data_IF_955363350774
#
_entry.id   IF_955363350774
#
_cell.length_a   1.000
_cell.length_b   1.000
_cell.length_c   1.000
_cell.angle_alpha   90.00
_cell.angle_beta   90.00
_cell.angle_gamma   90.00
#
_symmetry.space_group_name_H-M   'P 1'
#
loop_
_entity.id
_entity.type
_entity.pdbx_description
1 polymer ?
#
# COMPACT_ATOMS: atom_id res chain seq x y z
N UNK A 1 13.72 41.26 4.77
CA UNK A 1 13.51 40.12 4.31
C UNK A 1 15.35 39.41 4.19
N UNK A 2 16.05 40.05 3.89
CA UNK A 2 17.72 39.37 3.53
C UNK A 2 18.46 39.30 4.92
N UNK A 3 18.11 40.68 5.65
CA UNK A 3 18.62 39.97 6.65
C UNK A 3 18.07 38.94 7.44
N UNK A 4 16.76 38.79 7.42
CA UNK A 4 16.66 37.31 7.93
C UNK A 4 16.83 36.94 7.71
N UNK A 5 16.96 36.27 6.51
CA UNK A 5 17.90 35.14 5.85
C UNK A 5 19.33 34.56 6.33
N UNK A 6 20.12 35.98 6.17
CA UNK A 6 21.23 36.12 6.72
C UNK A 6 21.44 35.95 8.24
N UNK A 7 20.26 36.00 9.04
CA UNK A 7 20.64 35.13 10.42
C UNK A 7 20.40 33.74 10.67
N UNK A 8 19.87 33.18 9.96
CA UNK A 8 19.26 31.58 9.82
C UNK A 8 20.95 31.19 9.45
N UNK A 9 21.32 30.03 10.37
CA UNK A 9 22.22 29.57 10.04
C UNK A 9 21.78 28.30 9.32
N UNK A 10 22.58 27.30 8.36
CA UNK A 10 22.52 26.45 7.66
C UNK A 10 20.61 26.15 7.27
N UNK A 11 20.87 27.78 6.31
CA UNK A 11 18.88 27.44 5.53
C UNK A 11 18.86 26.24 5.06
N UNK A 12 19.47 25.89 4.58
CA UNK A 12 18.82 24.50 3.65
C UNK A 12 18.38 23.21 4.26
N UNK A 13 19.39 23.53 5.80
CA UNK A 13 18.66 22.19 6.98
C UNK A 13 18.12 22.52 7.49
N UNK A 14 17.62 24.19 8.19
CA UNK A 14 16.40 24.11 9.15
C UNK A 14 15.23 24.70 7.60
N UNK A 15 15.16 24.58 5.98
CA UNK A 15 13.90 24.54 5.64
C UNK A 15 13.45 23.00 5.34
N UNK A 16 12.44 23.46 5.80
CA UNK A 16 10.84 22.04 5.58
C UNK A 16 10.62 22.03 4.06
N UNK A 17 10.31 23.43 3.27
CA UNK A 17 10.26 23.10 2.20
C UNK A 17 10.89 24.21 0.85
N UNK A 18 10.81 23.92 -0.22
CA UNK A 18 11.24 24.22 -1.64
C UNK A 18 10.09 24.64 -2.25
N UNK A 19 9.75 25.57 -2.56
CA UNK A 19 9.08 26.26 -3.91
C UNK A 19 9.76 26.70 -5.08
N UNK A 20 9.63 26.47 -6.47
CA UNK A 20 9.90 26.81 -7.42
C UNK A 20 9.30 27.34 -8.85
N UNK A 21 9.24 28.18 -8.86
CA UNK A 21 8.19 28.95 -9.98
C UNK A 21 9.34 28.78 -10.96
N UNK A 22 9.36 27.85 -12.02
CA UNK A 22 9.48 27.56 -13.02
C UNK A 22 9.03 26.93 -14.08
N UNK A 23 9.18 26.69 -15.30
CA UNK A 23 9.02 25.08 -16.26
C UNK A 23 9.63 24.35 -15.51
N UNK A 24 8.89 23.18 -15.46
CA UNK A 24 9.41 21.54 -14.85
C UNK A 24 11.10 21.11 -15.51
N UNK A 25 11.00 20.72 -16.67
CA UNK A 25 12.43 20.25 -16.89
C UNK A 25 13.60 21.24 -16.65
N UNK A 26 13.39 22.83 -16.77
CA UNK A 26 14.77 23.53 -16.09
C UNK A 26 14.94 23.43 -14.60
N UNK A 27 13.83 23.43 -13.97
CA UNK A 27 13.91 23.42 -12.60
C UNK A 27 14.66 21.76 -12.09
N UNK A 28 14.41 20.70 -12.60
CA UNK A 28 15.02 19.11 -12.78
C UNK A 28 16.16 19.46 -12.97
N UNK A 29 16.81 19.72 -13.97
CA UNK A 29 17.96 20.48 -14.55
C UNK A 29 18.88 21.31 -13.39
N UNK A 30 18.35 22.04 -12.79
CA UNK A 30 18.80 22.60 -11.77
C UNK A 30 18.87 22.06 -10.50
N UNK A 31 18.35 21.29 -10.19
CA UNK A 31 18.14 20.56 -9.00
C UNK A 31 19.20 19.22 -9.04
N UNK A 32 19.89 18.58 -10.37
CA UNK A 32 20.44 17.74 -10.44
C UNK A 32 21.96 18.04 -9.74
N UNK A 33 22.34 19.22 -9.86
CA UNK A 33 23.92 19.99 -8.70
C UNK A 33 23.43 19.39 -7.06
N UNK A 34 22.20 19.43 -6.47
CA UNK A 34 22.27 19.68 -5.51
C UNK A 34 21.76 18.69 -4.81
N UNK A 35 20.46 17.99 -5.75
CA UNK A 35 19.86 16.34 -5.25
C UNK A 35 20.06 14.99 -5.97
N UNK A 36 21.34 15.59 -6.55
CA UNK A 36 21.84 13.73 -7.68
C UNK A 36 21.53 12.57 -6.46
N UNK A 37 21.13 12.15 -6.44
CA UNK A 37 20.37 10.55 -5.57
C UNK A 37 20.24 10.84 -4.46
N UNK A 38 19.27 12.04 -3.90
CA UNK A 38 19.15 12.41 -2.71
C UNK A 38 17.32 12.25 -3.06
N UNK A 39 16.86 12.05 -3.79
CA UNK A 39 14.78 12.27 -2.88
C UNK A 39 14.61 11.02 -3.45
N UNK A 40 13.83 10.59 -2.06
CA UNK A 40 13.19 9.37 -1.89
C UNK A 40 12.39 9.30 -2.97
N UNK A 41 11.05 9.94 -2.95
CA UNK A 41 10.11 9.89 -3.78
C UNK A 41 10.09 11.35 -4.19
N UNK A 42 9.34 10.72 -5.87
CA UNK A 42 8.97 11.29 -7.22
C UNK A 42 7.55 11.50 -6.75
N UNK A 43 6.93 12.23 -6.63
CA UNK A 43 5.20 12.27 -6.67
C UNK A 43 4.66 13.41 -7.51
N UNK A 44 4.35 12.88 -8.75
CA UNK A 44 3.51 13.84 -9.99
C UNK A 44 2.34 13.60 -10.45
N UNK A 45 1.17 14.40 -10.42
CA UNK A 45 0.38 14.61 -11.12
C UNK A 45 0.28 15.74 -12.74
N UNK A 46 0.82 14.98 -13.98
CA UNK A 46 0.88 15.62 -14.85
C UNK A 46 -0.80 15.81 -15.27
N UNK A 47 -0.85 16.81 -16.18
CA UNK A 47 -2.06 17.35 -16.89
C UNK A 47 -2.33 15.55 -18.02
N UNK A 48 -3.80 15.50 -17.62
CA UNK A 48 -4.13 14.03 -18.02
C UNK A 48 -4.61 13.76 -19.59
N UNK A 49 -4.06 15.07 -20.26
CA UNK A 49 -4.30 15.29 -21.50
C UNK A 49 -5.84 15.41 -22.39
N UNK A 50 -7.23 15.30 -21.10
CA UNK A 50 -7.82 15.39 -21.52
C UNK A 50 -8.56 16.86 -21.74
N UNK A 51 -9.56 16.63 -22.77
CA UNK A 51 -10.57 17.91 -23.14
C UNK A 51 -10.62 18.96 -21.68
N UNK A 52 -10.43 18.69 -20.88
CA UNK A 52 -10.95 19.22 -19.21
C UNK A 52 -9.16 20.12 -19.33
N UNK A 53 -8.13 19.59 -19.21
CA UNK A 53 -6.77 19.89 -19.19
C UNK A 53 -5.83 19.87 -20.45
N UNK A 54 -6.39 19.84 -21.02
CA UNK A 54 -5.56 20.39 -22.68
C UNK A 54 -4.02 21.41 -22.19
N UNK A 55 -2.85 20.81 -22.64
CA UNK A 55 -2.08 21.17 -22.62
C UNK A 55 -2.19 21.76 -24.23
N UNK A 56 -1.66 23.10 -24.35
CA UNK A 56 -1.74 24.06 -25.41
C UNK A 56 -0.76 23.62 -26.15
N UNK A 57 -1.20 22.55 -27.33
CA UNK A 57 -0.26 21.98 -28.11
C UNK A 57 -0.98 22.40 -29.49
N UNK A 58 0.00 22.01 -30.48
CA UNK A 58 -0.34 22.46 -31.86
C UNK A 58 -1.22 21.03 -31.91
N UNK A 59 -2.52 21.05 -32.69
CA UNK A 59 -3.42 20.16 -32.62
C UNK A 59 -3.30 18.76 -33.43
N UNK A 60 -3.90 17.69 -33.60
CA UNK A 60 -3.55 16.66 -33.99
C UNK A 60 -1.96 15.46 -33.84
N UNK A 61 -1.61 15.60 -32.71
CA UNK A 61 -0.85 15.47 -32.00
C UNK A 61 -0.81 15.02 -30.24
N UNK A 62 -1.73 14.79 -30.25
CA UNK A 62 -2.00 14.96 -28.37
C UNK A 62 -1.04 13.91 -27.92
N UNK A 63 -1.12 12.67 -28.14
CA UNK A 63 -0.89 11.34 -27.22
C UNK A 63 1.14 11.78 -27.71
N UNK A 64 1.54 11.98 -28.67
CA UNK A 64 3.06 11.71 -28.96
C UNK A 64 3.17 13.44 -28.42
N UNK A 65 2.72 14.14 -28.36
CA UNK A 65 3.45 15.33 -27.77
C UNK A 65 3.38 15.33 -26.31
N UNK A 66 2.40 14.90 -25.44
CA UNK A 66 2.38 14.74 -24.43
C UNK A 66 3.35 13.41 -23.65
N UNK A 67 3.37 12.51 -24.20
CA UNK A 67 4.76 11.11 -24.12
C UNK A 67 5.87 11.80 -23.84
N UNK A 68 6.03 12.76 -25.47
CA UNK A 68 7.39 13.52 -25.68
C UNK A 68 8.07 14.65 -24.33
N UNK A 69 6.82 15.01 -23.68
CA UNK A 69 7.02 16.54 -22.73
C UNK A 69 7.21 15.47 -21.58
N UNK A 70 6.29 14.16 -21.45
CA UNK A 70 6.82 13.23 -20.00
C UNK A 70 7.86 12.75 -20.07
N UNK A 71 8.41 12.07 -21.25
CA UNK A 71 9.77 11.39 -21.66
C UNK A 71 10.92 12.19 -20.82
N UNK A 72 10.72 13.40 -21.18
CA UNK A 72 12.23 14.56 -21.19
C UNK A 72 11.96 14.78 -19.77
N UNK A 73 11.15 14.99 -19.10
CA UNK A 73 10.95 15.32 -17.50
C UNK A 73 11.61 13.86 -17.02
N UNK A 74 10.34 12.78 -16.90
CA UNK A 74 10.86 11.53 -16.28
C UNK A 74 12.52 10.59 -16.36
N UNK A 75 12.82 10.86 -17.63
CA UNK A 75 14.18 10.36 -17.78
C UNK A 75 15.37 11.45 -16.89
N UNK A 76 15.21 13.14 -17.12
CA UNK A 76 15.79 13.59 -16.14
C UNK A 76 16.03 13.44 -15.05
N UNK A 77 14.48 13.50 -14.67
CA UNK A 77 14.12 13.07 -12.73
C UNK A 77 14.82 11.97 -12.42
N UNK A 78 15.08 11.05 -13.07
CA UNK A 78 15.68 9.91 -12.64
C UNK A 78 17.10 9.46 -12.33
N UNK A 79 17.43 10.16 -12.13
CA UNK A 79 18.67 10.80 -11.64
C UNK A 79 18.76 11.63 -10.62
N UNK A 80 17.59 11.89 -10.08
CA UNK A 80 17.14 12.61 -8.82
C UNK A 80 17.15 11.58 -7.47
N UNK A 81 16.46 10.50 -7.88
CA UNK A 81 16.18 9.34 -7.31
C UNK A 81 17.05 8.74 -6.61
N UNK A 82 17.39 8.54 -5.29
CA UNK A 82 18.17 7.76 -4.32
C UNK A 82 17.85 6.16 -5.04
N UNK A 83 19.08 5.49 -4.60
CA UNK A 83 18.91 4.44 -4.70
C UNK A 83 17.41 3.59 -4.46
N UNK A 84 17.32 4.01 -2.70
CA UNK A 84 15.88 2.99 -2.81
C UNK A 84 14.78 4.09 -3.40
N UNK A 85 14.61 5.09 -3.62
CA UNK A 85 13.80 5.97 -4.13
C UNK A 85 12.98 5.21 -4.96
N UNK A 86 11.50 5.99 -5.28
CA UNK A 86 10.56 5.72 -6.03
C UNK A 86 9.94 6.50 -6.72
N UNK A 87 9.47 6.74 -7.90
CA UNK A 87 8.72 7.32 -8.25
C UNK A 87 7.20 7.11 -8.73
N UNK A 88 5.90 7.75 -8.58
CA UNK A 88 4.63 7.91 -8.12
C UNK A 88 4.01 8.94 -9.14
N UNK A 89 3.50 8.29 -10.34
CA UNK A 89 2.83 8.96 -11.57
C UNK A 89 1.43 9.06 -11.24
N UNK A 90 0.49 10.23 -10.95
CA UNK A 90 -1.09 10.32 -10.80
C UNK A 90 -1.33 10.25 -11.97
N UNK A 91 -2.64 9.56 -12.69
CA UNK A 91 -3.10 9.23 -14.11
C UNK A 91 -4.62 8.86 -13.85
N UNK A 92 -5.48 9.18 -15.23
CA UNK A 92 -6.21 8.67 -15.40
C UNK A 92 -6.63 7.63 -16.68
N UNK A 93 -7.49 6.75 -17.17
CA UNK A 93 -7.66 5.52 -18.21
C UNK A 93 -7.47 6.64 -19.51
N UNK A 94 -7.01 7.95 -19.72
CA UNK A 94 -6.70 8.75 -20.87
C UNK A 94 -5.24 8.55 -21.80
N UNK A 95 -4.45 8.32 -20.56
CA UNK A 95 -2.58 8.29 -20.73
C UNK A 95 -2.63 7.08 -20.30
N UNK A 96 -3.24 6.13 -19.45
CA UNK A 96 -2.71 5.43 -18.63
C UNK A 96 -1.75 4.20 -19.29
N UNK A 97 -2.12 4.13 -20.78
CA UNK A 97 -1.20 2.63 -21.73
C UNK A 97 0.24 3.54 -21.86
N UNK A 98 -0.28 5.00 -22.62
CA UNK A 98 1.08 5.13 -22.67
C UNK A 98 2.21 5.74 -21.75
N UNK A 99 1.89 6.08 -20.63
CA UNK A 99 2.66 6.44 -19.46
C UNK A 99 2.87 4.98 -18.54
N UNK A 100 2.64 3.84 -18.96
CA UNK A 100 2.73 2.66 -18.27
C UNK A 100 4.15 2.00 -19.12
N UNK A 101 4.30 2.17 -20.81
CA UNK A 101 5.33 1.86 -21.32
C UNK A 101 5.99 2.61 -21.75
N UNK A 102 5.72 3.95 -21.35
CA UNK A 102 7.11 4.88 -21.38
C UNK A 102 7.91 4.82 -19.42
N UNK A 103 7.07 4.57 -18.55
CA UNK A 103 7.79 4.21 -17.05
C UNK A 103 8.38 2.81 -16.95
N UNK A 104 8.03 2.04 -17.94
CA UNK A 104 8.71 0.86 -18.44
C UNK A 104 10.05 0.56 -19.42
N UNK A 105 10.00 1.85 -20.13
CA UNK A 105 11.03 2.04 -20.78
C UNK A 105 11.93 2.70 -20.51
N UNK A 106 11.85 4.19 -19.29
CA UNK A 106 12.64 4.98 -18.72
C UNK A 106 13.22 3.54 -16.96
N UNK A 107 12.20 3.01 -16.37
CA UNK A 107 12.99 2.30 -15.54
C UNK A 107 13.35 0.73 -15.10
N UNK A 108 12.74 0.61 -16.38
CA UNK A 108 12.61 -0.85 -16.54
C UNK A 108 11.48 -1.59 -15.92
N UNK A 109 10.57 -2.72 -16.48
CA UNK A 109 9.77 -3.68 -16.10
C UNK A 109 9.80 -4.15 -15.06
N UNK A 110 10.84 -4.90 -14.84
CA UNK A 110 11.09 -5.23 -13.29
C UNK A 110 11.42 -4.49 -12.05
N UNK A 111 11.43 -3.33 -12.33
CA UNK A 111 10.99 -1.89 -11.26
C UNK A 111 9.72 -1.64 -10.99
N UNK A 112 9.03 -2.37 -11.76
CA UNK A 112 7.40 -1.71 -11.69
C UNK A 112 6.84 -2.82 -10.17
N UNK A 113 6.20 -1.82 -9.69
CA UNK A 113 5.72 -1.81 -8.63
C UNK A 113 4.08 -2.26 -8.07
N UNK A 114 3.35 -1.38 -8.72
CA UNK A 114 2.03 -1.31 -8.62
C UNK A 114 1.47 -0.41 -9.70
N UNK A 115 0.52 -0.90 -9.84
CA UNK A 115 -0.54 0.30 -10.54
C UNK A 115 -2.04 -0.06 -9.33
N UNK A 116 -1.74 1.15 -8.70
CA UNK A 116 -3.09 1.86 -7.82
C UNK A 116 -4.18 2.44 -8.52
N UNK A 117 -5.60 1.60 -8.00
CA UNK A 117 -6.69 2.17 -8.78
C UNK A 117 -7.38 3.18 -7.23
N UNK A 118 -7.91 4.05 -7.58
CA UNK A 118 -8.63 5.35 -6.54
C UNK A 118 -9.46 5.65 -6.95
N UNK A 119 -10.52 5.37 -6.17
CA UNK A 119 -11.62 5.62 -6.81
C UNK A 119 -11.87 6.90 -5.73
N UNK A 120 -11.58 7.72 -7.06
CA UNK A 120 -11.41 9.69 -6.75
C UNK A 120 -13.26 10.44 -7.03
N UNK A 121 -13.99 9.44 -7.74
CA UNK A 121 -15.16 10.06 -7.66
C UNK A 121 -16.47 8.99 -7.84
N UNK A 122 -16.81 8.47 -6.67
CA UNK A 122 -17.76 7.79 -6.34
C UNK A 122 -18.86 7.77 -7.16
N UNK A 123 -19.54 8.58 -7.44
CA UNK A 123 -20.41 8.83 -8.40
C UNK A 123 -20.40 9.17 -9.76
N UNK A 124 -19.10 8.47 -10.47
CA UNK A 124 -18.46 8.52 -11.80
C UNK A 124 -18.78 9.94 -12.56
N UNK A 125 -17.62 9.91 -13.79
CA UNK A 125 -17.95 11.06 -14.31
C UNK A 125 -18.95 10.79 -15.35
N UNK A 126 -20.00 11.35 -16.32
CA UNK A 126 -21.19 11.16 -17.28
C UNK A 126 -20.38 11.16 -18.45
N UNK A 127 -20.37 10.01 -19.08
CA UNK A 127 -19.72 9.22 -20.00
C UNK A 127 -20.89 8.46 -20.58
N UNK A 128 -20.81 8.60 -22.44
CA UNK A 128 -21.84 7.69 -23.42
C UNK A 128 -21.91 6.10 -23.26
N UNK A 129 -20.82 5.39 -22.31
CA UNK A 129 -20.82 3.97 -21.99
C UNK A 129 -20.41 3.57 -20.80
N UNK A 130 -19.20 4.18 -20.24
CA UNK A 130 -19.15 3.42 -18.65
C UNK A 130 -18.88 4.63 -17.84
N UNK A 131 -19.30 4.93 -16.88
CA UNK A 131 -18.78 6.08 -15.82
C UNK A 131 -17.66 5.99 -15.22
N UNK A 132 -16.60 7.05 -15.60
CA UNK A 132 -15.41 6.70 -15.30
C UNK A 132 -15.27 7.20 -13.08
N UNK A 133 -14.75 6.62 -12.75
CA UNK A 133 -15.27 6.63 -11.12
C UNK A 133 -13.74 6.49 -10.16
N UNK A 134 -12.72 6.51 -11.24
CA UNK A 134 -11.10 6.38 -10.48
C UNK A 134 -10.14 6.82 -11.19
N UNK A 135 -9.00 7.20 -10.91
CA UNK A 135 -7.86 7.20 -11.39
C UNK A 135 -7.02 6.30 -10.73
N UNK A 136 -5.51 6.21 -11.51
CA UNK A 136 -4.42 5.43 -10.92
C UNK A 136 -3.21 6.01 -10.61
N UNK A 137 -2.33 5.67 -9.72
CA UNK A 137 -1.22 6.27 -9.42
C UNK A 137 -0.07 4.82 -9.75
N UNK A 138 0.66 5.13 -10.56
CA UNK A 138 1.50 4.29 -11.19
C UNK A 138 2.93 4.40 -10.12
N UNK A 139 3.25 3.11 -9.59
CA UNK A 139 4.77 3.02 -8.86
C UNK A 139 5.95 2.61 -9.63
N UNK A 140 7.11 3.04 -9.69
CA UNK A 140 8.28 2.15 -10.19
C UNK A 140 9.38 2.84 -9.43
N UNK A 141 10.02 1.33 -8.57
CA UNK A 141 11.34 1.62 -7.95
C UNK A 141 12.47 2.39 -8.88
N UNK A 142 13.58 2.87 -8.71
CA UNK A 142 14.54 3.17 -9.03
C UNK A 142 15.51 1.84 -9.47
N UNK A 143 15.39 1.18 -8.02
CA UNK A 143 15.85 -0.33 -8.06
C UNK A 143 15.28 -1.11 -7.62
N UNK A 144 14.25 -1.90 -7.85
CA UNK A 144 13.47 -2.66 -6.58
C UNK A 144 14.21 -3.57 -5.79
N UNK A 145 15.53 -4.04 -6.23
CA UNK A 145 16.38 -4.43 -5.36
C UNK A 145 16.57 -4.15 -3.67
N UNK A 146 16.66 -2.81 -3.75
CA UNK A 146 16.52 -2.23 -2.72
C UNK A 146 15.81 -1.27 -2.40
N UNK A 147 14.68 -0.79 -3.05
CA UNK A 147 13.43 -0.34 -3.03
C UNK A 147 12.36 -0.81 -1.47
N UNK A 148 11.50 -0.54 -0.86
CA UNK A 148 11.06 -0.74 0.08
C UNK A 148 9.75 0.22 0.14
N UNK A 149 8.57 -0.36 0.37
CA UNK A 149 7.09 0.80 0.53
C UNK A 149 6.53 -0.10 2.04
N UNK A 150 6.46 1.49 2.70
CA UNK A 150 5.91 1.50 4.30
C UNK A 150 4.76 1.05 4.12
N UNK A 151 4.06 0.41 5.39
CA UNK A 151 3.24 0.03 5.77
C UNK A 151 1.75 1.33 6.35
N UNK A 152 0.50 0.64 5.86
CA UNK A 152 -0.02 1.91 6.71
C UNK A 152 -0.29 1.33 8.38
N UNK A 153 -0.45 2.23 9.01
CA UNK A 153 -1.16 2.22 10.20
C UNK A 153 -2.30 2.30 10.40
N UNK A 154 -3.14 1.14 10.52
CA UNK A 154 -4.53 1.19 11.28
C UNK A 154 -4.88 2.16 12.66
N UNK A 155 -5.87 2.69 12.29
CA UNK A 155 -6.49 3.36 13.47
C UNK A 155 -7.39 2.37 14.75
N UNK A 156 -7.32 3.01 15.66
CA UNK A 156 -7.75 2.43 16.94
C UNK A 156 -9.31 1.68 16.49
N UNK A 157 -9.67 2.28 15.72
CA UNK A 157 -11.06 1.84 15.55
C UNK A 157 -11.24 0.38 14.10
N UNK A 158 -10.08 0.41 13.72
CA UNK A 158 -10.25 -0.18 12.62
C UNK A 158 -9.06 -1.39 13.54
N UNK A 159 -8.24 -1.46 14.13
CA UNK A 159 -7.64 -2.47 15.16
C UNK A 159 -9.10 -3.13 15.92
N UNK A 160 -9.51 -2.70 16.86
CA UNK A 160 -11.18 -2.78 17.40
C UNK A 160 -12.07 -4.15 16.78
N UNK A 161 -12.40 -3.31 15.45
CA UNK A 161 -12.91 -3.91 14.06
C UNK A 161 -12.54 -5.59 14.14
N UNK A 162 -10.99 -5.44 13.23
CA UNK A 162 -10.48 -6.42 12.84
C UNK A 162 -10.33 -7.58 14.01
N UNK A 163 -9.87 -7.08 15.53
CA UNK A 163 -9.60 -8.33 16.37
C UNK A 163 -10.23 -7.68 18.00
N UNK A 164 -11.35 -8.38 17.42
CA UNK A 164 -12.58 -8.39 18.23
C UNK A 164 -12.22 -9.17 19.74
N UNK A 165 -11.34 -9.96 19.90
CA UNK A 165 -10.92 -10.92 21.08
C UNK A 165 -9.53 -10.11 21.76
N UNK A 166 -9.72 -11.02 22.99
CA UNK A 166 -8.54 -10.50 24.10
C UNK A 166 -8.06 -11.81 24.26
N UNK A 167 -6.70 -12.02 24.29
CA UNK A 167 -6.03 -13.26 24.87
C UNK A 167 -4.66 -12.49 26.19
N UNK A 168 -5.34 -12.59 27.45
CA UNK A 168 -4.79 -11.25 28.01
C UNK A 168 -5.00 -9.96 27.55
N UNK A 169 -3.71 -9.04 27.65
CA UNK A 169 -3.37 -7.72 26.98
C UNK A 169 -3.71 -7.65 25.49
N UNK A 170 -3.25 -8.37 24.63
CA UNK A 170 -3.45 -8.74 23.76
C UNK A 170 -4.45 -8.90 22.74
N UNK A 171 -4.84 -8.22 21.73
CA UNK A 171 -6.60 -8.01 20.65
C UNK A 171 -5.75 -8.99 20.17
N UNK A 172 -6.53 -10.02 19.35
CA UNK A 172 -6.36 -11.12 18.66
C UNK A 172 -7.30 -11.16 17.62
N UNK A 173 -7.50 -12.53 16.18
CA UNK A 173 -8.94 -12.86 16.07
C UNK A 173 -8.27 -14.37 15.93
N UNK A 174 -9.05 -15.01 15.87
CA UNK A 174 -8.98 -16.76 15.79
C UNK A 174 -9.32 -16.89 14.22
N UNK A 175 -8.35 -17.31 13.47
CA UNK A 175 -8.38 -17.88 12.22
C UNK A 175 -8.21 -19.43 11.84
N UNK A 176 -9.09 -20.44 11.46
CA UNK A 176 -8.98 -21.41 10.69
C UNK A 176 -8.19 -21.91 10.71
N UNK A 177 -6.68 -22.76 10.80
CA UNK A 177 -5.69 -23.83 10.19
C UNK A 177 -5.90 -24.19 8.71
N UNK A 178 -7.17 -24.63 8.50
CA UNK A 178 -7.51 -25.53 7.53
C UNK A 178 -7.99 -24.38 6.20
N UNK A 179 -7.36 -24.79 5.52
CA UNK A 179 -7.16 -24.19 4.03
C UNK A 179 -8.70 -23.86 3.30
N UNK A 180 -9.44 -23.24 2.81
CA UNK A 180 -11.08 -23.18 1.75
C UNK A 180 -10.92 -22.75 0.86
N UNK A 181 -10.25 -21.89 0.40
CA UNK A 181 -9.76 -20.88 -0.87
C UNK A 181 -8.92 -22.29 -2.04
N UNK A 182 -9.03 -21.91 -3.08
CA UNK A 182 -7.83 -22.43 -4.12
C UNK A 182 -6.77 -23.32 -3.70
N UNK A 183 -6.81 -24.22 -4.21
CA UNK A 183 -5.74 -25.44 -3.63
C UNK A 183 -5.46 -25.53 -2.69
N UNK A 184 -7.17 -26.07 -2.00
CA UNK A 184 -7.56 -26.58 -0.53
C UNK A 184 -7.56 -28.15 -0.43
N UNK A 185 -7.42 -28.55 -1.61
CA UNK A 185 -7.26 -30.34 -1.26
C UNK A 185 -6.05 -30.79 -1.06
N UNK A 186 -5.37 -32.01 0.00
CA UNK A 186 -4.60 -32.75 0.02
C UNK A 186 -3.95 -32.76 -0.51
N UNK A 187 -4.50 -33.01 -2.12
CA UNK A 187 -3.59 -33.35 -3.47
C UNK A 187 -2.50 -32.36 -4.16
N UNK A 188 -3.43 -30.87 -3.77
CA UNK A 188 -2.75 -29.93 -3.86
C UNK A 188 -1.23 -29.55 -3.55
N UNK A 189 -1.26 -30.17 -2.31
CA UNK A 189 -0.16 -29.87 -1.61
C UNK A 189 0.06 -31.12 -0.28
N UNK A 190 0.47 -32.48 -0.42
CA UNK A 190 0.51 -33.34 0.42
C UNK A 190 1.06 -33.20 1.36
N UNK A 191 2.58 -32.57 1.43
CA UNK A 191 3.22 -32.45 2.67
C UNK A 191 2.50 -31.86 3.94
N UNK A 192 0.97 -31.26 3.40
CA UNK A 192 0.19 -30.05 4.31
C UNK A 192 -0.90 -30.59 5.16
N UNK A 193 -0.92 -32.20 4.45
CA UNK A 193 -2.11 -32.91 5.25
C UNK A 193 -1.73 -33.96 6.03
N UNK A 194 -2.15 -33.80 7.63
CA UNK A 194 -1.59 -34.68 8.49
C UNK A 194 -2.24 -34.64 9.98
N UNK A 195 -2.82 -35.43 10.63
CA UNK A 195 -4.05 -35.23 11.71
C UNK A 195 -2.96 -34.17 12.87
N UNK A 196 -3.95 -33.55 13.60
CA UNK A 196 -3.73 -32.88 14.93
C UNK A 196 -4.48 -34.52 16.04
N UNK A 197 -3.76 -34.39 17.30
CA UNK A 197 -4.04 -35.16 18.46
C UNK A 197 -4.15 -34.31 19.92
N UNK A 198 -5.74 -34.27 19.81
CA UNK A 198 -5.90 -33.21 20.94
C UNK A 198 -5.99 -34.10 22.74
N UNK A 199 -5.60 -33.77 23.33
CA UNK A 199 -5.72 -34.27 24.62
C UNK A 199 -6.89 -33.72 25.45
N UNK A 200 -7.83 -34.19 25.58
CA UNK A 200 -9.26 -34.04 26.32
C UNK A 200 -9.71 -33.28 27.21
N UNK A 201 -8.59 -34.33 28.39
CA UNK A 201 -8.32 -33.76 29.64
C UNK A 201 -6.96 -32.82 30.30
N UNK A 202 -6.30 -33.00 29.45
CA UNK A 202 -4.65 -31.87 29.62
C UNK A 202 -5.47 -30.67 28.81
N UNK A 203 -6.37 -30.77 27.87
CA UNK A 203 -6.22 -29.31 26.92
C UNK A 203 -5.01 -29.61 26.23
N UNK A 204 -4.44 -30.09 25.25
CA UNK A 204 -2.78 -30.03 25.27
C UNK A 204 -3.21 -30.44 23.50
N UNK A 205 -2.83 -29.64 23.00
CA UNK A 205 -2.95 -29.77 21.13
C UNK A 205 -1.31 -29.88 20.90
N UNK A 206 -1.66 -31.21 19.83
CA UNK A 206 -0.30 -31.46 19.32
C UNK A 206 -0.20 -31.81 18.32
N UNK A 207 0.80 -32.24 16.81
CA UNK A 207 0.67 -32.57 15.84
C UNK A 207 0.93 -34.40 15.82
N UNK A 208 0.63 -35.49 15.12
CA UNK A 208 1.54 -36.40 15.46
C UNK A 208 2.81 -36.46 15.31
N UNK A 209 3.70 -37.53 15.83
CA UNK A 209 5.27 -37.80 15.85
C UNK A 209 5.48 -38.09 14.24
N UNK A 210 6.87 -37.25 13.85
CA UNK A 210 7.27 -37.55 12.62
C UNK A 210 7.33 -38.50 11.94
N UNK A 211 7.80 -39.68 12.69
CA UNK A 211 7.68 -40.81 11.99
C UNK A 211 6.42 -41.20 11.42
N UNK A 212 5.35 -41.02 12.25
CA UNK A 212 3.70 -41.56 11.76
C UNK A 212 3.67 -40.39 10.66
N UNK A 213 3.87 -38.85 10.44
CA UNK A 213 3.87 -38.33 9.42
C UNK A 213 3.70 -39.07 7.99
N UNK A 214 5.47 -38.88 8.50
CA UNK A 214 6.08 -39.88 7.16
C UNK A 214 5.31 -40.75 5.99
N UNK A 215 4.63 -40.98 7.06
CA UNK A 215 4.19 -42.65 6.58
C UNK A 215 2.32 -42.35 5.63
N UNK A 216 2.29 -40.75 6.44
CA UNK A 216 0.76 -40.44 5.85
C UNK A 216 0.53 -40.73 4.17
N UNK A 217 1.98 -40.02 3.57
CA UNK A 217 1.78 -39.71 1.95
C UNK A 217 3.08 -40.44 1.65
N UNK A 218 2.99 -41.34 0.45
CA UNK A 218 4.19 -41.79 -0.89
C UNK A 218 4.61 -40.85 -1.70
N UNK A 219 5.79 -40.00 -1.96
CA UNK A 219 5.54 -39.29 -2.79
C UNK A 219 6.32 -39.88 -4.40
N UNK A 220 6.72 -41.17 -4.04
CA UNK A 220 6.60 -42.27 -5.12
C UNK A 220 5.84 -42.43 -5.91
N UNK A 221 5.01 -42.81 -5.67
CA UNK A 221 3.23 -43.68 -5.70
C UNK A 221 2.21 -42.66 -5.94
N UNK A 222 2.56 -41.33 -5.37
CA UNK A 222 1.54 -40.01 -5.32
C UNK A 222 0.29 -40.15 -4.79
N UNK A 223 0.45 -41.38 -3.64
CA UNK A 223 -0.71 -42.18 -2.72
C UNK A 223 -0.91 -41.66 -1.28
N UNK A 224 -2.03 -41.36 -0.98
CA UNK A 224 -2.17 -41.25 0.42
C UNK A 224 -2.38 -42.94 1.30
N UNK A 225 -1.87 -43.20 2.55
CA UNK A 225 -2.24 -44.21 3.27
C UNK A 225 -3.76 -43.92 4.11
N UNK A 226 -4.86 -44.18 3.18
CA UNK A 226 -5.86 -43.78 4.19
C UNK A 226 -6.19 -45.27 5.16
N UNK A 227 -5.50 -46.13 5.18
CA UNK A 227 -5.55 -47.51 6.01
C UNK A 227 -5.11 -46.99 7.24
N UNK A 228 -3.88 -46.35 7.21
CA UNK A 228 -2.62 -46.07 8.28
C UNK A 228 -3.59 -44.96 9.10
N UNK A 229 -3.95 -43.31 8.46
CA UNK A 229 -4.73 -42.93 8.87
C UNK A 229 -6.00 -43.27 9.88
N UNK A 230 -6.83 -43.89 9.39
CA UNK A 230 -7.90 -44.70 10.03
C UNK A 230 -7.54 -45.63 11.15
N UNK A 231 -6.13 -46.44 11.35
CA UNK A 231 -5.89 -46.77 12.42
C UNK A 231 -4.97 -45.79 13.99
N UNK A 232 -4.66 -45.14 13.15
CA UNK A 232 -4.23 -43.84 13.81
C UNK A 232 -4.91 -43.26 15.07
N UNK A 233 -6.18 -42.95 13.96
CA UNK A 233 -7.39 -42.18 14.38
C UNK A 233 -7.88 -43.53 15.74
N UNK A 234 -8.19 -44.66 15.37
CA UNK A 234 -9.02 -45.68 16.90
C UNK A 234 -7.80 -45.89 17.20
N UNK A 235 -6.11 -45.51 17.46
CA UNK A 235 -5.69 -45.52 18.08
C UNK A 235 -5.81 -44.60 19.38
N UNK A 236 -4.99 -43.49 18.98
CA UNK A 236 -5.20 -41.91 19.33
C UNK A 236 -6.76 -41.67 20.04
N UNK A 237 -7.96 -42.18 19.52
CA UNK A 237 -9.21 -41.57 20.28
C UNK A 237 -9.73 -42.80 21.44
N UNK A 238 -8.82 -44.15 21.41
CA UNK A 238 -8.76 -45.28 22.37
C UNK A 238 -8.36 -44.45 23.76
N UNK A 239 -6.96 -43.31 23.35
CA UNK A 239 -6.02 -43.25 24.46
C UNK A 239 -6.87 -41.64 25.12
N UNK A 240 -7.90 -41.51 24.16
CA UNK A 240 -8.18 -40.60 25.39
C UNK A 240 -8.40 -38.76 24.22
N UNK A 241 -7.68 -38.81 23.26
CA UNK A 241 -7.28 -38.00 22.25
C UNK A 241 -8.63 -37.75 21.44
N UNK A 242 -8.93 -36.50 20.92
CA UNK A 242 -9.26 -35.86 19.62
C UNK A 242 -8.88 -36.00 18.47
N UNK A 243 -9.32 -36.87 17.82
CA UNK A 243 -7.95 -36.68 16.05
C UNK A 243 -8.36 -36.11 15.22
N UNK A 244 -8.07 -34.96 14.65
CA UNK A 244 -8.58 -33.54 13.68
C UNK A 244 -7.78 -33.97 12.58
N UNK A 245 -8.45 -34.11 11.51
CA UNK A 245 -8.27 -33.73 10.15
C UNK A 245 -8.74 -32.45 9.64
N UNK A 246 -8.01 -31.94 8.47
CA UNK A 246 -8.43 -30.60 8.01
C UNK A 246 -9.77 -31.10 7.34
N UNK A 247 -10.95 -31.57 7.38
CA UNK A 247 -12.50 -31.53 6.23
C UNK A 247 -13.13 -30.58 6.38
N UNK A 248 -13.46 -30.51 5.16
CA UNK A 248 -14.84 -29.94 4.45
C UNK A 248 -16.13 -30.14 5.16
N UNK A 249 -17.09 -29.55 5.36
CA UNK A 249 -18.48 -29.82 5.55
C UNK A 249 -19.21 -31.31 5.19
N UNK A 250 -18.55 -32.14 3.95
CA UNK A 250 -19.33 -32.57 3.37
C UNK A 250 -17.89 -34.00 3.42
N UNK A 251 -17.23 -33.86 4.31
CA UNK A 251 -16.22 -34.54 4.67
C UNK A 251 -15.27 -35.14 3.72
N UNK A 252 -14.90 -34.33 2.73
CA UNK A 252 -13.22 -34.11 1.85
C UNK A 252 -12.34 -34.23 2.60
N UNK A 253 -11.68 -34.59 2.40
CA UNK A 253 -9.92 -34.22 2.98
C UNK A 253 -9.37 -32.68 2.18
N UNK A 254 -9.05 -31.72 3.48
CA UNK A 254 -8.78 -30.38 2.61
C UNK A 254 -6.67 -30.56 3.44
N UNK A 255 -6.47 -29.68 3.22
CA UNK A 255 -5.00 -29.16 3.99
C UNK A 255 -5.39 -27.73 4.95
N UNK A 256 -4.23 -28.55 5.62
CA UNK A 256 -3.55 -27.37 6.49
C UNK A 256 -2.96 -25.58 5.74
N UNK A 257 -3.14 -24.92 6.69
CA UNK A 257 -1.98 -23.49 5.67
C UNK A 257 -0.81 -23.86 6.08
N UNK A 258 -0.68 -24.08 7.14
CA UNK A 258 1.12 -24.56 7.64
C UNK A 258 1.18 -25.78 7.19
N UNK A 259 2.57 -26.39 7.06
CA UNK A 259 3.57 -27.44 6.68
C UNK A 259 3.71 -27.99 8.34
N UNK A 260 4.28 -28.97 8.63
CA UNK A 260 3.92 -30.40 9.69
C UNK A 260 5.53 -29.07 10.70
N UNK A 261 6.17 -28.74 10.50
CA UNK A 261 7.72 -27.92 11.15
C UNK A 261 6.82 -26.85 11.75
N UNK A 262 6.06 -26.13 10.82
CA UNK A 262 5.59 -25.01 11.47
C UNK A 262 4.54 -25.01 12.07
N UNK A 263 3.49 -26.12 12.19
CA UNK A 263 2.40 -26.63 13.02
C UNK A 263 3.31 -27.21 14.47
N UNK A 264 4.19 -27.77 14.32
CA UNK A 264 5.12 -28.38 15.95
C UNK A 264 5.13 -27.20 16.50
N UNK A 265 5.44 -26.12 15.84
CA UNK A 265 6.41 -24.91 16.40
C UNK A 265 4.69 -24.41 17.05
N UNK A 266 4.30 -24.26 16.28
CA UNK A 266 2.60 -23.21 16.54
C UNK A 266 1.56 -24.27 18.03
N UNK A 267 2.10 -25.44 17.75
CA UNK A 267 1.82 -26.22 19.03
C UNK A 267 2.05 -25.98 20.97
N UNK A 268 3.54 -25.88 19.83
CA UNK A 268 4.47 -25.37 21.32
C UNK A 268 4.71 -23.86 21.82
N UNK A 269 4.38 -23.43 21.04
CA UNK A 269 4.11 -22.02 21.18
C UNK A 269 2.58 -21.30 21.65
N UNK A 270 2.01 -22.02 21.69
CA UNK A 270 0.59 -22.07 22.03
C UNK A 270 -0.14 -20.68 21.03
N UNK A 271 0.29 -21.21 19.75
CA UNK A 271 -0.13 -20.14 18.34
C UNK A 271 -1.29 -20.88 17.53
N UNK A 272 -1.23 -22.14 17.76
CA UNK A 272 -2.38 -22.81 17.29
C UNK A 272 -3.12 -23.68 19.10
N UNK A 273 -4.27 -23.50 18.42
CA UNK A 273 -5.21 -24.37 19.48
C UNK A 273 -6.26 -25.20 18.84
N UNK A 274 -6.74 -26.01 19.60
CA UNK A 274 -8.21 -26.83 19.61
C UNK A 274 -9.03 -26.00 19.63
N UNK A 275 -10.10 -25.80 19.45
CA UNK A 275 -11.71 -25.11 19.60
C UNK A 275 -12.38 -26.54 19.28
N UNK A 276 -13.67 -26.48 20.21
CA UNK A 276 -14.47 -27.57 19.97
C UNK A 276 -15.74 -26.67 19.68
N UNK A 277 -16.76 -27.34 18.20
CA UNK A 277 -17.66 -26.69 17.36
C UNK A 277 -18.37 -27.27 17.88
N UNK A 278 -19.76 -26.81 17.33
CA UNK A 278 -21.14 -26.78 18.11
C UNK A 278 -21.64 -28.03 17.57
N UNK A 279 -21.32 -28.58 16.76
CA UNK A 279 -21.41 -30.58 16.72
C UNK A 279 -20.33 -31.56 17.70
N UNK A 280 -19.77 -30.99 18.93
CA UNK A 280 -19.39 -31.17 19.30
C UNK A 280 -17.79 -31.76 18.96
N UNK A 281 -17.60 -31.80 17.72
CA UNK A 281 -15.83 -32.03 17.04
C UNK A 281 -15.03 -31.07 17.43
N UNK A 282 -13.64 -31.34 17.44
CA UNK A 282 -12.58 -30.04 17.20
C UNK A 282 -12.30 -29.81 15.90
N UNK A 283 -11.64 -28.47 15.85
CA UNK A 283 -11.07 -27.80 14.55
C UNK A 283 -10.13 -27.04 15.12
N UNK A 284 -8.91 -27.19 14.56
CA UNK A 284 -7.64 -26.11 14.86
C UNK A 284 -7.46 -24.89 14.25
N UNK A 285 -7.12 -23.97 14.87
CA UNK A 285 -7.20 -22.66 14.70
C UNK A 285 -5.99 -21.75 15.36
N UNK A 286 -5.76 -20.36 14.84
CA UNK A 286 -4.62 -19.54 15.02
C UNK A 286 -5.25 -18.78 15.60
N UNK A 287 -4.18 -18.14 16.69
CA UNK A 287 -4.04 -16.77 17.31
C UNK A 287 -3.60 -15.78 15.92
N UNK A 288 -4.25 -14.71 14.97
CA UNK A 288 -3.93 -13.75 14.90
C UNK A 288 -3.87 -12.72 15.47
N UNK A 289 -2.85 -12.51 15.99
CA UNK A 289 -2.78 -11.20 17.38
C UNK A 289 -2.24 -9.73 16.48
N UNK A 290 -2.58 -8.84 16.88
CA UNK A 290 -2.96 -7.22 16.33
C UNK A 290 -1.40 -6.79 15.77
N UNK A 291 -1.77 -6.64 14.76
CA UNK A 291 -0.70 -5.71 14.17
C UNK A 291 -1.28 -4.59 13.56
N UNK A 292 -0.88 -3.48 14.04
CA UNK A 292 -0.71 -2.25 13.71
C UNK A 292 -0.75 -1.62 12.33
N UNK A 293 0.16 -2.74 11.80
CA UNK A 293 0.62 -2.34 9.80
C UNK A 293 -0.36 -2.90 9.86
N UNK A 294 -0.63 -2.18 8.26
CA UNK A 294 -1.09 -3.29 6.95
C UNK A 294 -0.39 -2.94 5.98
N UNK A 295 -0.21 -3.93 5.22
CA UNK A 295 0.13 -3.54 3.49
C UNK A 295 -0.62 -3.01 2.86
N UNK A 296 -0.33 -2.06 1.56
CA UNK A 296 -1.47 -1.31 1.10
C UNK A 296 -1.69 -2.23 0.09
N UNK A 297 -3.45 -1.93 -0.59
CA UNK A 297 -3.76 -2.72 -1.31
C UNK A 297 -3.73 -1.78 -2.76
N UNK A 298 -3.49 -2.40 -3.60
CA UNK A 298 -3.56 -1.81 -5.00
C UNK A 298 -4.96 -1.51 -5.36
N UNK A 299 -6.02 -1.22 -4.90
CA UNK A 299 -7.45 -0.77 -4.69
C UNK A 299 -7.63 0.01 -3.61
N UNK A 300 -7.98 1.19 -3.78
CA UNK A 300 -8.36 2.32 -2.70
C UNK A 300 -9.49 2.69 -3.00
N UNK A 301 -9.90 3.08 -1.58
CA UNK A 301 -11.86 3.66 -1.75
C UNK A 301 -12.29 3.62 -0.45
N UNK A 302 -13.44 4.33 -0.07
CA UNK A 302 -13.80 5.52 1.03
C UNK A 302 -13.47 7.00 0.67
N UNK A 303 -14.28 7.67 1.45
CA UNK A 303 -14.55 8.74 1.50
C UNK A 303 -13.44 10.03 1.29
N UNK A 304 -12.30 9.25 2.44
CA UNK A 304 -11.00 10.28 2.02
C UNK A 304 -10.64 10.06 1.02
N UNK A 305 -10.96 9.10 -0.42
CA UNK A 305 -9.89 9.61 -1.45
C UNK A 305 -10.92 10.63 -2.36
N UNK A 306 -12.21 11.01 -2.24
CA UNK A 306 -13.41 11.71 -3.06
C UNK A 306 -12.43 13.00 -3.18
N UNK A 307 -12.22 13.36 -4.63
CA UNK A 307 -11.41 14.33 -4.75
C UNK A 307 -12.29 15.85 -4.75
N UNK A 308 -13.84 15.57 -4.93
CA UNK A 308 -14.34 16.89 -4.60
C UNK A 308 -14.62 17.38 -2.99
N UNK A 309 -14.53 16.16 -2.16
CA UNK A 309 -14.65 17.02 -0.82
C UNK A 309 -13.49 17.15 -0.22
N UNK A 310 -12.44 16.06 -0.68
CA UNK A 310 -11.14 16.12 -0.11
C UNK A 310 -10.24 16.99 -0.71
N UNK A 311 -10.59 17.10 -2.48
CA UNK A 311 -9.37 18.38 -3.13
C UNK A 311 -9.92 19.62 -3.12
N UNK A 312 -11.43 19.55 -4.04
CA UNK A 312 -11.98 21.09 -4.00
C UNK A 312 -12.35 21.74 -3.20
N UNK A 313 -13.20 20.98 -2.13
CA UNK A 313 -13.85 21.67 -1.41
C UNK A 313 -12.83 22.26 0.15
N UNK A 314 -11.85 21.25 0.07
CA UNK A 314 -10.60 22.13 1.23
C UNK A 314 -10.00 22.40 0.26
N UNK A 315 -9.56 23.04 -0.51
CA UNK A 315 -8.50 23.63 -1.15
C UNK A 315 -9.95 25.57 -1.22
N UNK A 316 -10.89 25.27 -1.56
CA UNK A 316 -11.93 26.47 -1.59
C UNK A 316 -11.96 26.81 -0.28
N UNK A 317 -12.07 25.91 0.89
CA UNK A 317 -11.60 26.55 2.31
C UNK A 317 -10.83 27.28 3.12
N UNK A 318 -9.84 26.74 2.41
CA UNK A 318 -8.44 27.59 2.49
C UNK A 318 -8.18 28.68 2.13
N UNK A 319 -7.96 28.59 0.30
CA UNK A 319 -8.51 29.57 -0.61
C UNK A 319 -9.88 29.81 -1.21
N UNK A 320 -10.69 30.83 -0.63
CA UNK A 320 -11.91 31.64 -1.56
C UNK A 320 -12.11 31.95 -2.52
N UNK A 321 -13.15 31.49 -3.40
CA UNK A 321 -13.09 31.49 -4.54
C UNK A 321 -11.60 30.97 -5.77
N UNK A 322 -10.82 30.31 -5.36
CA UNK A 322 -9.75 29.93 -6.15
C UNK A 322 -10.10 29.64 -7.64
N UNK A 323 -9.03 30.02 -8.73
CA UNK A 323 -9.24 29.43 -10.06
C UNK A 323 -8.30 28.33 -10.00
N UNK A 324 -8.60 27.42 -9.31
CA UNK A 324 -7.47 26.07 -9.55
C UNK A 324 -8.87 25.03 -9.72
N UNK A 325 -9.05 24.43 -11.07
CA UNK A 325 -9.41 23.37 -11.05
C UNK A 325 -8.75 21.72 -10.84
N UNK A 326 -9.57 21.21 -10.36
CA UNK A 326 -9.60 19.37 -10.12
C UNK A 326 -8.37 18.96 -9.02
N UNK A 327 -8.24 20.08 -7.94
CA UNK A 327 -7.15 19.48 -7.11
C UNK A 327 -7.25 18.08 -6.63
N UNK A 328 -6.20 17.30 -6.35
CA UNK A 328 -6.60 16.00 -5.58
C UNK A 328 -6.73 16.07 -4.45
N UNK A 329 -7.59 15.36 -3.97
CA UNK A 329 -7.31 14.83 -2.62
C UNK A 329 -6.30 14.64 -2.06
N UNK A 330 -6.04 15.42 -0.79
CA UNK A 330 -4.88 15.34 0.36
C UNK A 330 -4.87 14.61 0.79
N UNK A 331 -5.95 13.44 0.92
CA UNK A 331 -5.35 12.22 1.57
C UNK A 331 -5.47 11.06 0.09
N UNK A 332 -5.54 11.05 -0.63
CA UNK A 332 -4.61 10.29 -1.59
C UNK A 332 -3.35 10.57 -1.87
N UNK A 333 -2.63 11.92 -1.92
CA UNK A 333 -1.11 12.44 -1.98
C UNK A 333 -0.82 12.10 -0.42
N UNK A 334 -1.53 12.19 0.56
CA UNK A 334 -0.93 11.91 1.88
C UNK A 334 -0.66 9.76 1.88
N UNK A 335 -1.23 9.19 1.60
CA UNK A 335 -1.45 8.18 1.37
C UNK A 335 -0.12 7.27 0.36
N UNK A 336 -0.37 8.15 -0.51
CA UNK A 336 1.26 7.57 -1.79
C UNK A 336 2.22 8.18 -0.62
N UNK A 337 2.43 9.15 0.02
CA UNK A 337 3.87 10.18 0.55
C UNK A 337 4.26 9.00 1.83
N UNK A 338 3.67 8.72 2.45
CA UNK A 338 3.35 7.47 3.47
C UNK A 338 3.61 6.29 3.03
N UNK A 339 3.33 5.52 1.62
CA UNK A 339 3.89 4.27 1.37
C UNK A 339 5.57 4.87 0.76
N UNK A 340 5.93 5.88 0.01
CA UNK A 340 7.53 5.93 -0.91
C UNK A 340 7.85 6.85 0.21
N UNK A 341 7.68 6.95 1.37
CA UNK A 341 8.97 8.08 2.31
C UNK A 341 8.97 7.70 3.69
N UNK A 342 9.98 7.75 4.19
CA UNK A 342 10.37 7.66 5.45
C UNK A 342 9.87 9.07 6.14
N UNK A 343 10.56 9.18 7.76
CA UNK A 343 9.93 10.81 8.18
C UNK A 343 11.20 11.56 7.98
N UNK A 344 12.31 11.81 7.43
CA UNK A 344 13.01 12.15 7.45
C UNK A 344 13.49 12.70 5.76
N UNK A 345 12.69 11.98 4.52
CA UNK A 345 12.95 12.10 3.08
C UNK A 345 12.42 12.84 2.50
N UNK A 346 12.70 13.42 1.60
CA UNK A 346 13.05 14.38 0.88
C UNK A 346 11.69 13.89 -0.84
N UNK A 347 10.88 14.86 -0.70
CA UNK A 347 9.47 14.76 -1.86
C UNK A 347 9.84 15.35 -2.51
N UNK A 348 9.78 15.27 -3.78
CA UNK A 348 9.51 16.37 -4.97
C UNK A 348 8.41 15.88 -6.05
N UNK A 349 7.44 17.19 -6.10
CA UNK A 349 6.64 17.34 -7.13
C UNK A 349 7.10 18.63 -7.95
N UNK A 350 7.18 17.95 -9.09
CA UNK A 350 7.68 18.97 -10.81
C UNK A 350 6.29 19.28 -11.52
N UNK A 351 4.97 18.92 -11.43
CA UNK A 351 3.54 19.09 -11.36
C UNK A 351 2.85 19.79 -10.11
N UNK A 352 3.62 20.60 -9.14
CA UNK A 352 2.91 21.06 -7.87
C UNK A 352 1.80 21.21 -8.60
N UNK A 353 0.54 22.08 -9.03
CA UNK A 353 -0.29 22.61 -9.35
C UNK A 353 -0.72 23.10 -8.10
N UNK A 354 -1.72 22.95 -7.62
CA UNK A 354 -2.40 23.75 -5.93
C UNK A 354 -1.45 23.15 -4.96
N UNK A 355 -0.35 22.27 -4.88
CA UNK A 355 0.20 22.26 -3.84
C UNK A 355 0.08 21.42 -3.17
N UNK A 356 -0.79 20.28 -3.37
CA UNK A 356 -1.30 19.17 -2.56
C UNK A 356 -0.11 18.34 -1.85
N UNK A 357 1.16 18.04 -2.80
CA UNK A 357 1.92 17.29 -2.14
C UNK A 357 2.66 17.73 -0.82
N UNK A 358 2.99 19.51 -1.28
CA UNK A 358 3.61 19.95 0.10
C UNK A 358 2.65 19.95 1.45
N UNK A 359 1.18 20.54 1.05
CA UNK A 359 0.21 20.26 1.87
C UNK A 359 0.33 18.80 3.03
N UNK A 360 0.33 17.51 2.37
CA UNK A 360 0.66 16.11 2.80
C UNK A 360 1.87 16.20 3.86
N UNK A 361 2.38 16.76 3.13
CA UNK A 361 4.25 16.49 3.72
C UNK A 361 3.53 17.14 5.22
N UNK A 362 3.44 18.46 5.28
CA UNK A 362 3.14 19.46 6.18
C UNK A 362 2.45 18.68 7.25
N UNK A 363 1.42 18.30 6.90
CA UNK A 363 -0.05 17.62 7.92
C UNK A 363 0.56 16.40 8.17
N UNK A 364 1.70 15.44 7.34
CA UNK A 364 3.05 13.87 8.05
C UNK A 364 3.08 15.09 9.19
N UNK A 365 4.23 15.89 8.77
CA UNK A 365 5.17 16.07 9.98
C UNK A 365 4.20 16.91 10.85
N UNK A 366 3.07 17.05 11.30
CA UNK A 366 2.32 17.34 12.28
C UNK A 366 1.27 16.19 13.03
N UNK A 367 1.46 15.27 12.31
CA UNK A 367 0.51 13.90 12.96
C UNK A 367 1.34 12.92 13.27
N UNK A 368 2.36 12.81 12.47
CA UNK A 368 3.83 11.50 13.02
C UNK A 368 4.84 12.13 14.24
N UNK A 369 5.23 11.56 15.35
CA UNK A 369 5.83 12.10 15.43
C UNK A 369 7.55 12.05 14.79
N UNK A 370 8.11 13.08 15.21
CA UNK A 370 9.56 12.92 14.70
C UNK A 370 9.75 12.84 13.39
N UNK A 371 8.57 13.44 12.44
CA UNK A 371 8.89 13.37 11.20
C UNK A 371 9.42 14.99 10.91
N UNK A 372 9.76 14.73 10.00
CA UNK A 372 10.65 16.30 9.27
C UNK A 372 11.01 16.15 7.96
N UNK A 373 9.77 15.28 7.12
CA UNK A 373 10.10 15.62 6.05
C UNK A 373 9.99 17.14 5.20
N UNK A 374 10.38 16.34 3.89
CA UNK A 374 11.22 18.19 3.28
C UNK A 374 10.28 17.69 1.83
N UNK A 375 9.65 18.67 1.69
CA UNK A 375 9.51 19.21 0.54
C UNK A 375 9.75 20.05 -1.06
N UNK A 376 9.71 19.48 -2.37
CA UNK A 376 10.06 20.61 -3.42
C UNK A 376 8.77 20.43 -4.40
N UNK A 377 8.23 21.99 -4.56
CA UNK A 377 7.42 21.87 -5.54
C UNK A 377 7.76 23.03 -6.46
N UNK A 378 7.66 22.46 -7.69
CA UNK A 378 7.65 22.70 -8.62
C UNK A 378 6.57 23.01 -9.68
N UNK A 379 6.33 24.44 -10.33
CA UNK A 379 5.28 24.57 -10.64
C UNK A 379 5.12 26.29 -11.80
N UNK A 380 4.87 26.20 -12.66
CA UNK A 380 5.22 27.00 -14.00
C UNK A 380 3.69 27.98 -14.29
N UNK A 381 3.09 27.39 -13.76
CA UNK A 381 1.36 28.39 -14.05
C UNK A 381 1.06 29.68 -13.12
N UNK A 382 0.55 30.41 -13.75
CA UNK A 382 0.66 31.58 -12.71
C UNK A 382 -0.37 31.68 -11.77
N UNK A 383 -1.10 30.22 -11.31
CA UNK A 383 -1.94 30.18 -10.39
C UNK A 383 -0.84 29.72 -9.46
N UNK A 384 0.58 29.40 -9.70
CA UNK A 384 1.72 29.67 -8.36
C UNK A 384 1.21 30.57 -7.58
N UNK A 385 1.13 32.17 -7.95
CA UNK A 385 1.51 33.17 -7.05
C UNK A 385 -0.42 33.01 -6.54
N UNK A 386 -1.43 32.63 -7.09
CA UNK A 386 -2.92 33.05 -6.37
C UNK A 386 -3.15 31.73 -5.97
N UNK A 387 -2.64 30.48 -5.84
CA UNK A 387 -3.41 29.30 -5.47
C UNK A 387 -1.84 28.66 -5.00
N UNK A 388 -0.92 28.09 -5.19
CA UNK A 388 -0.17 27.28 -4.57
C UNK A 388 0.78 27.72 -3.54
N UNK A 389 1.57 29.15 -3.69
CA UNK A 389 2.45 29.92 -2.51
C UNK A 389 1.12 30.19 -1.44
N UNK A 390 -0.25 30.52 -1.61
CA UNK A 390 -0.84 30.98 -0.69
C UNK A 390 -1.23 30.16 -0.05
N UNK A 391 -2.17 28.94 -0.67
CA UNK A 391 -2.29 27.58 0.13
C UNK A 391 -1.16 27.00 0.96
N UNK A 392 0.18 27.37 0.12
CA UNK A 392 1.23 26.32 1.36
C UNK A 392 1.52 27.69 2.52
N UNK A 393 1.19 28.96 2.53
CA UNK A 393 1.74 30.29 3.44
C UNK A 393 0.42 29.76 4.58
N UNK A 394 -1.15 29.41 4.47
CA UNK A 394 -1.58 29.49 5.21
C UNK A 394 -1.79 28.16 5.61
N UNK A 395 -1.53 26.73 4.98
CA UNK A 395 -0.96 25.57 5.83
C UNK A 395 0.04 26.01 6.84
N UNK A 396 1.20 26.11 6.16
CA UNK A 396 2.59 26.04 7.28
C UNK A 396 1.81 26.87 8.54
N UNK A 397 1.02 27.96 8.58
CA UNK A 397 0.58 29.10 9.98
C UNK A 397 -0.31 28.45 10.76
N UNK A 398 -1.81 27.17 9.76
CA UNK A 398 -2.62 26.93 10.45
C UNK A 398 -2.90 25.37 9.86
N UNK A 399 -3.53 24.13 10.80
CA UNK A 399 -3.96 23.23 10.32
C UNK A 399 -5.51 23.26 10.43
N UNK A 400 -6.02 23.95 10.82
CA UNK A 400 -7.42 24.48 10.50
C UNK A 400 -7.96 25.39 9.65
N UNK A 401 -8.74 24.91 9.06
CA UNK A 401 -9.53 26.12 8.10
C UNK A 401 -10.80 26.40 7.58
N UNK A 402 -11.62 26.54 9.30
CA UNK A 402 -13.17 26.47 8.66
C UNK A 402 -13.53 27.76 9.05
#
# INVERSE_FOLDING_TARGET
KERLIASIDNLDEQTGGLMIYSENFQAINLLTEKYNGKIKLIYIDPPYNTDASKILYKNGYEHSSWISLMESRLSASRCLLSQTGLIEVAIDDYELRYINCLLDLIYGIDNAISNIAILTNPKGRDQDFIAQAHDYTLMYARDKRYCTTNKFTLSEEELKKKFSKLKGEQAHRELPLKRTGSGKRREDRPYMFFPFIYHIESKKLSVIPEDQYSQIYQASTNTFDDAFINYLRKKYESEGYAFILPLSENGEYLRWRWGYKSCVSGCESGILFAKQLRNGSYAVYQYDFADDEQTPKSLWFGERYDASSKGTNLLEDIIPQNPFDYPKSLYTVLDNIVIGSNEKDTVLDFFAGSGTTGHAVIELNRTIDNSDRKYILVEMGEYFYTVTLPRMKKVIYSADWK
#
